data_IF_539511618161
#
_entry.id   IF_539511618161
#
_cell.length_a   1.000
_cell.length_b   1.000
_cell.length_c   1.000
_cell.angle_alpha   90.00
_cell.angle_beta   90.00
_cell.angle_gamma   90.00
#
_symmetry.space_group_name_H-M   'P 1'
#
loop_
_entity.id
_entity.type
_entity.pdbx_description
1 polymer ?
#
# COMPACT_ATOMS: atom_id res chain seq x y z
N UNK A 1 2.62 -10.52 -10.15
CA UNK A 1 1.37 -9.40 -9.80
C UNK A 1 0.95 -8.59 -10.66
N UNK A 2 0.01 -7.85 -10.80
CA UNK A 2 -0.33 -6.93 -11.37
C UNK A 2 -0.73 -5.48 -10.62
N UNK A 3 0.02 -4.18 -11.27
CA UNK A 3 0.19 -3.02 -10.36
C UNK A 3 -0.54 -2.16 -11.41
N UNK A 4 -1.34 -1.37 -10.93
CA UNK A 4 -1.55 -0.28 -11.69
C UNK A 4 -1.39 1.10 -10.76
N UNK A 5 -0.91 2.40 -11.18
CA UNK A 5 -0.93 3.66 -10.94
C UNK A 5 -1.89 4.05 -11.40
N UNK A 6 -2.45 4.82 -10.45
CA UNK A 6 -3.64 5.97 -10.94
C UNK A 6 -3.59 7.00 -10.10
N UNK A 7 -3.64 8.36 -10.22
CA UNK A 7 -4.10 9.73 -9.55
C UNK A 7 -5.17 10.19 -9.70
N UNK A 8 -5.39 9.74 -8.13
CA UNK A 8 -7.11 10.74 -7.60
C UNK A 8 -6.90 12.29 -7.07
N UNK A 9 -7.24 12.65 -7.21
CA UNK A 9 -7.32 14.51 -6.18
C UNK A 9 -5.89 14.60 -5.63
N UNK A 10 -5.08 14.42 -6.39
CA UNK A 10 -3.16 14.84 -6.53
C UNK A 10 -2.59 13.31 -5.14
N UNK A 11 -3.51 12.32 -4.87
CA UNK A 11 -2.89 11.35 -4.28
C UNK A 11 -2.75 10.14 -5.32
N UNK A 12 -1.93 9.36 -5.37
CA UNK A 12 -1.70 8.18 -6.39
C UNK A 12 -2.46 6.95 -5.48
N UNK A 13 -2.74 6.80 -6.24
CA UNK A 13 -3.51 5.17 -6.11
C UNK A 13 -2.50 4.01 -6.52
N UNK A 14 -2.09 2.99 -6.00
CA UNK A 14 -1.50 1.65 -6.49
C UNK A 14 -2.51 0.69 -6.92
N UNK A 15 -3.31 -0.11 -6.93
CA UNK A 15 -3.64 -1.22 -7.62
C UNK A 15 -2.95 -2.18 -7.20
N UNK A 16 -3.13 -3.50 -6.24
CA UNK A 16 -2.49 -4.26 -6.64
C UNK A 16 -3.54 -5.50 -6.85
N UNK A 17 -3.25 -6.67 -7.68
CA UNK A 17 -3.85 -7.32 -8.46
C UNK A 17 -2.84 -9.07 -8.41
N UNK A 18 -3.58 -10.04 -7.77
CA UNK A 18 -2.55 -11.68 -7.71
C UNK A 18 -1.81 -12.10 -6.26
N UNK A 19 -0.81 -11.69 -6.39
CA UNK A 19 -0.12 -12.18 -4.91
C UNK A 19 0.94 -11.33 -4.88
N UNK A 20 1.50 -11.25 -3.42
CA UNK A 20 2.55 -10.25 -3.25
C UNK A 20 3.17 -11.36 -2.73
N UNK A 21 4.55 -11.68 -3.03
CA UNK A 21 5.80 -13.23 -2.36
C UNK A 21 6.90 -12.48 -3.06
N UNK A 22 8.09 -13.45 -2.05
CA UNK A 22 9.39 -12.99 -2.82
C UNK A 22 10.10 -12.49 -4.18
N UNK A 23 9.24 -13.07 -5.19
CA UNK A 23 9.46 -12.96 -6.48
C UNK A 23 8.91 -11.55 -7.11
N UNK A 24 7.64 -11.09 -6.31
CA UNK A 24 6.87 -10.32 -7.09
C UNK A 24 6.80 -8.76 -6.04
N UNK A 25 7.63 -8.82 -4.84
CA UNK A 25 7.73 -7.69 -4.47
C UNK A 25 8.79 -6.97 -4.59
N UNK A 26 9.68 -7.50 -5.52
CA UNK A 26 10.62 -6.22 -6.03
C UNK A 26 9.86 -5.85 -6.94
N UNK A 27 8.82 -5.83 -7.96
CA UNK A 27 7.84 -4.94 -8.63
C UNK A 27 6.77 -3.99 -7.77
N UNK A 28 6.84 -4.32 -6.77
CA UNK A 28 5.80 -3.31 -5.99
C UNK A 28 7.11 -2.39 -5.38
N UNK A 29 8.00 -2.36 -5.01
CA UNK A 29 9.26 -1.59 -4.28
C UNK A 29 9.27 -0.93 -5.43
N UNK A 30 9.68 -1.42 -7.05
CA UNK A 30 9.84 -0.40 -8.06
C UNK A 30 9.09 0.70 -8.00
N UNK A 31 7.66 -0.12 -8.41
CA UNK A 31 6.90 0.93 -8.89
C UNK A 31 6.51 1.96 -7.68
N UNK A 32 6.17 1.81 -6.27
CA UNK A 32 6.54 2.73 -5.30
C UNK A 32 7.61 3.61 -5.49
N UNK A 33 8.74 3.64 -5.39
CA UNK A 33 9.93 4.14 -5.49
C UNK A 33 9.60 5.05 -6.90
N UNK A 34 9.20 4.42 -8.07
CA UNK A 34 8.67 5.21 -9.04
C UNK A 34 8.02 6.28 -8.84
N UNK A 35 7.34 6.24 -7.92
CA UNK A 35 6.14 7.21 -7.45
C UNK A 35 6.87 8.23 -6.72
N UNK A 36 7.78 7.89 -5.42
CA UNK A 36 8.23 8.21 -4.79
C UNK A 36 9.75 9.60 -5.52
N UNK A 37 10.07 8.85 -6.38
CA UNK A 37 11.15 10.02 -7.20
C UNK A 37 10.15 11.25 -7.63
N UNK A 38 9.01 10.75 -8.55
CA UNK A 38 8.20 11.88 -8.84
C UNK A 38 7.84 12.58 -8.01
N UNK A 39 7.87 12.76 -6.59
CA UNK A 39 7.29 13.53 -5.37
C UNK A 39 6.33 13.24 -4.71
N UNK A 40 5.44 12.29 -5.11
CA UNK A 40 4.01 12.14 -5.10
C UNK A 40 4.12 11.22 -3.56
N UNK A 41 4.53 11.87 -2.58
CA UNK A 41 4.39 11.32 -1.08
C UNK A 41 2.85 11.14 -0.53
N UNK A 42 1.78 11.20 -1.35
CA UNK A 42 0.22 10.72 -0.65
C UNK A 42 0.30 9.99 -1.51
N UNK A 43 0.40 8.74 -0.87
CA UNK A 43 -0.15 7.10 -1.82
C UNK A 43 -1.61 6.37 -0.83
N UNK A 44 -2.09 5.48 -1.54
CA UNK A 44 -3.02 4.78 -1.49
C UNK A 44 -2.55 3.44 -2.14
N UNK A 45 -2.50 2.01 -1.29
CA UNK A 45 -2.37 1.16 -1.72
C UNK A 45 -3.54 0.32 -1.44
N UNK A 46 -4.85 0.18 -2.89
CA UNK A 46 -5.68 -0.71 -2.94
C UNK A 46 -5.16 -2.05 -2.82
N UNK A 47 -5.80 -3.15 -2.12
CA UNK A 47 -5.86 -4.63 -1.90
C UNK A 47 -6.42 -4.95 -2.46
N UNK A 48 -8.12 -4.77 -2.81
CA UNK A 48 -9.16 -5.45 -3.69
C UNK A 48 -9.30 -6.59 -4.03
N UNK A 49 -7.94 -6.65 -5.03
CA UNK A 49 -7.72 -7.51 -5.62
C UNK A 49 -6.51 -8.31 -5.38
N UNK A 50 -6.38 -8.39 -3.87
CA UNK A 50 -4.65 -9.11 -3.54
C UNK A 50 -5.17 -10.51 -3.20
N UNK A 51 -4.47 -11.19 -3.37
CA UNK A 51 -5.21 -12.41 -2.92
C UNK A 51 -4.64 -13.26 -1.79
N UNK A 52 -2.96 -12.73 -2.21
CA UNK A 52 -1.75 -13.56 -1.01
C UNK A 52 -0.89 -12.72 -0.50
N UNK A 53 -0.66 -12.12 0.53
CA UNK A 53 0.65 -11.61 0.95
C UNK A 53 1.19 -12.24 1.98
N UNK A 54 3.04 -12.51 1.95
CA UNK A 54 4.18 -13.35 2.21
C UNK A 54 4.53 -12.34 3.27
N UNK A 55 5.79 -12.90 4.09
CA UNK A 55 6.73 -12.40 5.09
C UNK A 55 7.41 -11.27 4.32
N UNK A 56 7.82 -11.52 2.63
CA UNK A 56 8.59 -10.48 1.72
C UNK A 56 7.63 -9.38 1.46
N UNK A 57 6.40 -9.68 1.14
CA UNK A 57 5.11 -8.55 1.01
C UNK A 57 5.53 -7.55 1.70
N UNK A 58 5.14 -8.22 3.53
CA UNK A 58 5.13 -7.56 4.91
C UNK A 58 6.48 -6.33 4.74
N UNK A 59 7.71 -6.90 4.44
CA UNK A 59 8.77 -6.26 4.69
C UNK A 59 8.82 -5.30 3.40
N UNK A 60 8.70 -5.48 1.88
CA UNK A 60 8.43 -3.85 1.00
C UNK A 60 7.67 -2.88 1.49
N UNK A 61 6.27 -3.31 2.09
CA UNK A 61 5.01 -2.64 2.73
C UNK A 61 6.02 -1.90 3.44
N UNK A 62 6.80 -2.08 4.80
CA UNK A 62 7.93 -1.53 5.73
C UNK A 62 8.76 -0.65 5.76
N UNK A 63 9.54 -0.98 4.17
CA UNK A 63 9.84 -0.14 3.11
C UNK A 63 9.56 1.08 3.12
N UNK A 64 8.90 1.05 2.05
CA UNK A 64 7.16 1.76 1.47
C UNK A 64 6.93 2.57 3.04
N UNK A 65 6.62 2.05 4.05
CA UNK A 65 6.29 3.33 5.40
C UNK A 65 7.14 4.00 5.45
N UNK A 66 8.27 3.04 5.30
CA UNK A 66 9.83 4.14 5.87
C UNK A 66 9.89 5.41 5.06
N UNK A 67 9.80 5.15 3.85
CA UNK A 67 10.24 5.87 2.56
C UNK A 67 9.55 7.11 2.80
N UNK A 68 8.15 6.64 2.82
CA UNK A 68 7.20 7.98 2.55
C UNK A 68 7.21 8.99 3.96
N UNK A 69 7.47 8.18 5.39
CA UNK A 69 7.59 8.60 6.36
C UNK A 69 8.47 9.76 6.06
N UNK A 70 9.97 9.43 5.67
CA UNK A 70 11.17 9.87 5.29
C UNK A 70 10.67 11.27 4.45
N UNK A 71 10.48 11.37 3.80
CA UNK A 71 9.50 12.29 3.00
C UNK A 71 8.21 13.12 3.29
N UNK A 72 8.32 13.05 4.60
CA UNK A 72 7.03 13.74 5.42
C UNK A 72 5.61 13.47 4.73
N UNK A 73 5.31 12.22 3.96
CA UNK A 73 3.72 11.97 3.01
C UNK A 73 3.25 11.21 4.43
N UNK A 74 2.30 10.75 3.53
CA UNK A 74 1.16 10.30 4.41
C UNK A 74 1.00 8.87 3.07
N UNK A 75 0.67 7.69 3.71
CA UNK A 75 0.54 6.35 3.44
C UNK A 75 -1.15 5.38 3.77
N UNK A 76 -2.10 5.33 3.00
CA UNK A 76 -3.23 4.91 3.72
C UNK A 76 -3.51 3.08 2.71
N UNK A 77 -4.02 2.32 3.81
CA UNK A 77 -4.12 0.85 2.42
C UNK A 77 -5.74 0.35 2.73
N UNK A 78 -6.08 0.17 1.86
CA UNK A 78 -7.91 -0.22 1.85
C UNK A 78 -8.48 -1.38 1.08
N UNK A 79 -9.31 -1.77 1.08
CA UNK A 79 -9.83 -2.84 0.66
C UNK A 79 -9.03 -4.16 0.64
N UNK A 80 -8.37 -4.55 2.18
CA UNK A 80 -8.14 -5.78 2.13
C UNK A 80 -8.76 -6.84 2.32
N UNK A 81 -8.31 -7.78 1.44
CA UNK A 81 -9.22 -9.07 1.20
C UNK A 81 -9.20 -9.69 2.49
N UNK A 82 -9.49 -10.72 2.86
CA UNK A 82 -9.86 -11.33 4.45
C UNK A 82 -8.06 -12.12 4.34
N UNK A 83 -7.74 -12.71 4.00
CA UNK A 83 -6.46 -13.14 4.33
C UNK A 83 -5.34 -12.16 4.22
N UNK A 84 -4.97 -11.03 3.62
CA UNK A 84 -4.47 -9.90 3.68
C UNK A 84 -4.92 -9.40 4.99
N UNK A 85 -5.83 -9.08 5.21
CA UNK A 85 -6.86 -8.39 6.90
C UNK A 85 -6.01 -9.09 7.44
N UNK A 86 -6.27 -10.71 8.00
CA UNK A 86 -5.60 -11.31 8.99
C UNK A 86 -4.40 -11.09 8.85
N UNK A 87 -3.45 -11.73 7.92
CA UNK A 87 -2.20 -11.42 7.89
C UNK A 87 -1.86 -9.98 8.48
N UNK A 88 -2.41 -9.14 8.50
CA UNK A 88 -2.14 -7.29 9.07
C UNK A 88 -2.28 -7.56 10.91
N UNK A 89 -3.38 -7.81 10.88
CA UNK A 89 -3.60 -7.94 12.13
C UNK A 89 -3.41 -9.13 12.84
N UNK A 90 -2.11 -10.06 12.90
CA UNK A 90 -1.42 -10.33 13.42
C UNK A 90 -0.31 -10.39 13.39
N UNK A 91 0.33 -9.12 11.81
CA UNK A 91 1.97 -8.80 12.25
C UNK A 91 1.27 -7.36 13.04
N UNK A 92 0.92 -6.97 13.57
CA UNK A 92 0.15 -5.83 14.33
C UNK A 92 0.28 -4.21 13.44
N UNK A 93 0.58 -4.67 12.16
CA UNK A 93 0.03 -3.68 11.06
C UNK A 93 -1.06 -2.61 11.37
N UNK A 94 -2.04 -3.45 11.72
CA UNK A 94 -3.55 -2.46 11.93
C UNK A 94 -3.08 -1.02 13.06
N UNK A 95 -2.17 -1.63 13.83
CA UNK A 95 -1.84 -0.33 14.98
C UNK A 95 -1.04 0.55 14.15
N UNK A 96 0.02 0.25 13.59
CA UNK A 96 1.16 0.96 12.74
C UNK A 96 0.94 1.98 11.61
N UNK A 97 -0.77 1.47 10.84
CA UNK A 97 -0.66 1.75 9.24
C UNK A 97 -2.25 2.61 9.30
N UNK A 98 -2.42 3.31 8.73
CA UNK A 98 -4.42 3.51 8.41
C UNK A 98 -4.39 2.48 7.72
N UNK A 99 -4.88 1.77 7.81
CA UNK A 99 -6.01 0.76 7.27
C UNK A 99 -7.64 0.90 7.13
N UNK A 100 -7.86 1.21 5.80
CA UNK A 100 -9.56 1.49 5.31
C UNK A 100 -10.47 0.17 5.26
N UNK A 101 -11.54 0.86 5.23
CA UNK A 101 -12.77 -0.50 4.72
C UNK A 101 -12.40 -0.06 2.95
N UNK A 102 -12.57 1.34 2.28
CA UNK A 102 -12.60 2.03 0.92
C UNK A 102 -12.09 2.71 0.50
N UNK A 103 -11.62 2.78 -0.56
CA UNK A 103 -10.90 3.33 -1.38
C UNK A 103 -10.99 5.17 -0.95
N UNK A 104 -12.41 5.27 -0.95
CA UNK A 104 -12.89 6.49 -0.60
C UNK A 104 -12.99 6.73 1.15
N UNK A 105 -12.70 5.74 1.89
CA UNK A 105 -12.66 6.17 3.49
C UNK A 105 -10.99 6.47 3.02
N UNK A 106 -9.82 5.66 2.46
CA UNK A 106 -8.52 6.30 2.62
C UNK A 106 -8.21 7.81 1.80
N UNK A 107 -9.13 7.55 0.86
CA UNK A 107 -8.72 9.34 0.15
C UNK A 107 -9.05 10.46 1.65
N UNK A 108 -10.48 9.99 1.86
CA UNK A 108 -11.06 10.83 3.47
C UNK A 108 -9.72 11.10 3.98
N UNK A 109 -9.05 9.81 4.60
CA UNK A 109 -8.23 9.86 5.61
C UNK A 109 -6.83 10.62 5.31
N UNK A 110 -6.53 10.55 4.13
CA UNK A 110 -5.15 11.35 3.74
C UNK A 110 -5.45 12.72 3.58
N UNK A 111 -6.81 13.47 3.12
CA UNK A 111 -6.68 14.56 3.20
C UNK A 111 -6.78 15.76 4.90
N UNK A 112 -7.47 14.81 5.31
CA UNK A 112 -7.42 15.10 6.92
C UNK A 112 -5.94 15.37 7.52
#
# INVERSE_FOLDING_TARGET
MEIKATEQDGISVLTLSGRMDATTTPEFESAARALLVQGKILMIIDMADLEYISSAGLRGILGLVKSIKAASGKLAFCSLQPMAAEVFRISGFNAMLTVCGTREDALCALRG
#
